data_IF_515262592107
#
_entry.id   IF_515262592107
#
_cell.length_a   1.000
_cell.length_b   1.000
_cell.length_c   1.000
_cell.angle_alpha   90.00
_cell.angle_beta   90.00
_cell.angle_gamma   90.00
#
_symmetry.space_group_name_H-M   'P 1'
#
loop_
_entity.id
_entity.type
_entity.pdbx_description
1 polymer ?
#
# COMPACT_ATOMS: atom_id res chain seq x y z
N UNK A 1 -15.05 5.88 -3.05
CA UNK A 1 -13.26 6.85 -3.31
C UNK A 1 -12.30 6.44 -3.15
N UNK A 2 -11.02 6.85 -3.54
CA UNK A 2 -9.54 6.51 -3.54
C UNK A 2 -8.59 7.67 -2.60
N UNK A 3 -7.75 6.68 -1.79
CA UNK A 3 -6.47 7.42 -1.14
C UNK A 3 -5.06 7.16 -1.81
N UNK A 4 -4.30 7.88 -2.15
CA UNK A 4 -3.45 7.20 -2.05
C UNK A 4 -2.18 7.15 -1.22
N UNK A 5 -1.54 6.09 -0.91
CA UNK A 5 -0.54 5.54 -0.11
C UNK A 5 0.67 5.74 -0.68
N UNK A 6 0.88 5.72 -2.04
CA UNK A 6 2.22 5.64 -3.02
C UNK A 6 2.20 6.47 -3.64
N UNK A 7 2.59 7.64 -4.71
CA UNK A 7 1.98 7.92 -5.59
C UNK A 7 3.48 7.82 -6.43
N UNK A 8 3.03 7.59 -7.81
CA UNK A 8 4.23 7.75 -8.65
C UNK A 8 6.15 7.43 -8.14
N UNK A 9 6.47 6.65 -7.18
CA UNK A 9 7.29 6.52 -6.52
C UNK A 9 8.82 5.39 -7.13
N UNK A 10 9.37 6.40 -7.76
CA UNK A 10 10.63 5.51 -7.94
C UNK A 10 11.24 4.43 -6.60
N UNK A 11 11.17 3.16 -6.84
CA UNK A 11 11.71 2.67 -5.79
C UNK A 11 12.99 2.50 -5.51
N UNK A 12 13.63 2.87 -6.82
CA UNK A 12 15.25 2.82 -6.37
C UNK A 12 15.67 4.10 -5.29
N UNK A 13 14.99 5.48 -5.70
CA UNK A 13 14.91 6.57 -5.12
C UNK A 13 14.13 6.84 -3.78
N UNK A 14 12.87 6.38 -3.32
CA UNK A 14 12.06 6.60 -3.05
C UNK A 14 12.57 6.33 -1.20
N UNK A 15 12.77 7.52 -0.41
CA UNK A 15 12.92 7.61 1.35
C UNK A 15 11.55 6.87 1.93
N UNK A 16 11.59 6.17 2.91
CA UNK A 16 10.58 6.00 3.75
C UNK A 16 9.25 6.91 3.96
N UNK A 17 8.04 5.83 3.00
CA UNK A 17 6.26 6.94 3.34
C UNK A 17 5.86 6.94 4.54
N UNK A 18 5.45 8.36 4.10
CA UNK A 18 4.45 8.80 5.43
C UNK A 18 3.44 7.72 6.04
N UNK A 19 2.97 7.92 7.52
CA UNK A 19 1.83 6.96 7.27
C UNK A 19 0.68 7.53 7.27
N UNK A 20 -0.63 7.03 6.00
CA UNK A 20 -1.20 7.91 5.75
C UNK A 20 -2.47 7.45 6.43
N UNK A 21 -3.45 7.95 6.55
CA UNK A 21 -5.00 7.91 7.48
C UNK A 21 -5.81 7.49 6.19
N UNK A 22 -6.18 6.19 6.64
CA UNK A 22 -7.34 5.49 6.06
C UNK A 22 -8.70 5.75 6.40
N UNK A 23 -9.29 6.69 6.07
CA UNK A 23 -10.76 6.98 7.00
C UNK A 23 -11.78 5.77 6.34
N UNK A 24 -11.51 5.35 5.55
CA UNK A 24 -13.01 4.28 4.88
C UNK A 24 -12.59 2.94 6.03
N UNK A 25 -14.09 2.21 6.50
CA UNK A 25 -14.28 1.15 7.22
C UNK A 25 -14.12 0.18 6.31
N UNK A 26 -14.09 -0.23 5.22
CA UNK A 26 -14.13 -1.01 4.20
C UNK A 26 -13.17 -0.77 2.84
N UNK A 27 -11.18 -1.25 2.59
CA UNK A 27 -10.87 -1.11 1.44
C UNK A 27 -9.91 -2.12 0.95
N UNK A 28 -9.52 -1.79 -0.35
CA UNK A 28 -9.11 -2.33 -1.24
C UNK A 28 -8.27 -1.87 -1.75
N UNK A 29 -6.43 -2.68 -1.57
CA UNK A 29 -5.41 -2.29 -1.99
C UNK A 29 -5.62 -2.55 -3.74
N UNK A 30 -4.63 -1.34 -4.16
CA UNK A 30 -4.53 -1.24 -5.85
C UNK A 30 -3.39 -0.35 -5.77
N UNK A 31 -2.52 -2.21 -6.58
CA UNK A 31 -1.23 -1.33 -7.11
C UNK A 31 -1.05 -1.47 -8.68
N UNK A 32 -0.19 0.02 -8.98
CA UNK A 32 0.26 0.34 -10.25
C UNK A 32 1.36 0.29 -10.29
N UNK A 33 2.13 0.02 -11.75
CA UNK A 33 3.67 0.06 -12.30
C UNK A 33 4.28 -1.23 -11.58
N UNK A 34 4.06 -2.08 -10.52
CA UNK A 34 5.00 -2.75 -9.94
C UNK A 34 5.20 -4.52 -10.86
N UNK A 35 6.58 -4.72 -10.73
CA UNK A 35 6.97 -5.13 -11.69
C UNK A 35 7.90 -6.44 -11.13
N UNK A 36 8.97 -5.80 -9.67
CA UNK A 36 10.16 -6.71 -9.70
C UNK A 36 10.49 -6.06 -7.91
N UNK A 37 9.90 -5.18 -7.81
CA UNK A 37 10.18 -4.83 -6.30
C UNK A 37 8.79 -5.65 -5.38
N UNK A 38 9.51 -5.55 -4.00
CA UNK A 38 8.56 -6.22 -2.85
C UNK A 38 8.24 -5.31 -2.52
N UNK A 39 7.18 -5.15 -1.97
CA UNK A 39 6.28 -4.12 -0.86
C UNK A 39 5.71 -4.31 0.22
N UNK A 40 5.73 -4.21 1.62
CA UNK A 40 5.18 -4.48 2.72
C UNK A 40 4.19 -3.07 2.85
N UNK A 41 2.70 -3.71 3.24
CA UNK A 41 1.88 -2.67 3.90
C UNK A 41 1.90 -2.99 5.23
N UNK A 42 2.49 -1.69 6.15
CA UNK A 42 1.92 -1.57 7.15
C UNK A 42 1.01 -1.06 7.62
N UNK A 43 0.11 -1.93 8.63
CA UNK A 43 -0.96 -1.00 9.05
C UNK A 43 -0.63 -0.69 10.82
N UNK A 44 -1.47 0.57 11.14
CA UNK A 44 -1.02 1.11 12.46
C UNK A 44 -2.57 1.74 12.77
N UNK A 45 -3.39 0.01 13.50
CA UNK A 45 -4.82 0.89 14.03
C UNK A 45 -4.87 -0.75 14.52
N UNK A 46 -6.41 -0.55 15.43
CA UNK A 46 -6.60 -1.30 16.93
C UNK A 46 -6.03 -2.39 16.63
N UNK A 47 -6.05 -3.27 15.45
CA UNK A 47 -5.64 -4.87 15.05
C UNK A 47 -4.11 -4.05 13.95
N UNK A 48 -3.36 -4.41 15.31
CA UNK A 48 -1.85 -4.49 14.82
C UNK A 48 -1.54 -5.82 13.77
N UNK A 49 -2.00 -5.16 12.68
CA UNK A 49 -1.96 -6.15 11.88
C UNK A 49 -0.27 -5.56 10.91
N UNK A 50 0.72 -6.11 11.62
CA UNK A 50 2.18 -6.22 10.47
C UNK A 50 1.76 -6.87 9.14
N UNK A 51 1.08 -6.21 7.63
CA UNK A 51 0.38 -7.01 6.80
C UNK A 51 1.66 -7.23 5.91
N UNK A 52 2.83 -8.04 6.49
CA UNK A 52 3.73 -7.96 5.01
C UNK A 52 3.20 -9.04 4.09
N UNK A 53 2.97 -8.28 2.80
CA UNK A 53 2.46 -8.22 1.90
C UNK A 53 3.84 -8.49 0.73
N UNK A 54 3.24 -9.71 -0.24
CA UNK A 54 4.86 -9.70 -1.40
C UNK A 54 3.49 -10.02 -2.32
N UNK A 55 3.98 -9.23 -3.61
CA UNK A 55 3.35 -9.65 -4.94
C UNK A 55 3.20 -10.52 -5.88
N UNK A 56 2.19 -11.11 -6.60
CA UNK A 56 1.32 -10.30 -6.87
C UNK A 56 -0.06 -10.25 -6.00
N UNK A 57 0.48 -11.07 -4.56
CA UNK A 57 -1.01 -11.40 -3.84
C UNK A 57 -1.42 -10.01 -2.65
N UNK A 58 -1.16 -8.66 -3.36
CA UNK A 58 -1.85 -7.19 -2.77
C UNK A 58 -2.51 -6.82 -3.38
N UNK A 59 -2.57 -7.07 -4.92
CA UNK A 59 -3.35 -6.28 -5.68
C UNK A 59 -4.91 -6.80 -5.24
N UNK A 60 -5.86 -5.64 -4.86
CA UNK A 60 -7.26 -6.40 -4.35
C UNK A 60 -7.81 -6.52 -3.21
N UNK A 61 -6.58 -7.12 -2.63
CA UNK A 61 -6.73 -7.21 -1.36
C UNK A 61 -7.36 -6.36 -0.35
N UNK A 62 -8.78 -6.98 0.64
CA UNK A 62 -9.51 -5.78 1.32
C UNK A 62 -8.50 -6.09 3.13
N UNK A 63 -9.45 -4.85 3.16
CA UNK A 63 -9.04 -4.57 4.73
C UNK A 63 -9.72 -4.09 5.12
N UNK A 64 -10.27 -3.90 6.64
CA UNK A 64 -10.72 -3.38 7.14
C UNK A 64 -9.92 -2.25 8.13
N UNK A 65 -10.80 -0.93 7.91
CA UNK A 65 -10.19 0.05 8.82
C UNK A 65 -11.16 0.82 9.36
N UNK A 66 -11.16 2.13 10.06
CA UNK A 66 -10.12 3.50 10.05
C UNK A 66 -8.57 2.60 10.32
N UNK A 67 -7.84 3.17 10.02
CA UNK A 67 -6.66 2.72 10.08
C UNK A 67 -5.20 3.81 9.28
N UNK A 68 -4.36 3.51 9.96
CA UNK A 68 -2.79 4.36 9.56
C UNK A 68 -2.39 3.58 8.70
N UNK A 69 -1.84 3.52 7.30
CA UNK A 69 -0.89 2.65 6.76
C UNK A 69 0.20 3.14 5.82
N UNK A 70 1.25 2.52 6.08
CA UNK A 70 2.57 2.73 5.22
C UNK A 70 3.23 1.53 4.63
N UNK A 71 3.55 2.25 3.50
CA UNK A 71 3.82 1.21 2.21
C UNK A 71 5.81 1.53 2.26
N UNK A 72 6.23 0.08 2.37
CA UNK A 72 7.84 -0.35 2.61
C UNK A 72 8.31 -0.93 1.33
N UNK A 73 9.80 0.04 0.67
CA UNK A 73 10.03 -1.28 -0.46
C UNK A 73 11.03 -1.95 0.43
N UNK A 74 10.94 -3.59 0.51
CA UNK A 74 12.07 -4.20 1.24
C UNK A 74 12.59 -4.87 0.04
N UNK A 75 12.24 -5.24 -0.94
CA UNK A 75 13.54 -5.02 -2.17
C UNK A 75 12.70 -4.01 -2.83
N UNK A 76 13.67 -3.32 -3.40
CA UNK A 76 13.84 -2.33 -4.17
C UNK A 76 14.12 -2.77 -6.09
N UNK A 77 13.30 -2.65 -6.57
CA UNK A 77 13.62 -3.43 -8.48
C UNK A 77 13.95 -2.13 -9.22
N UNK A 78 13.70 -2.15 -10.93
CA UNK A 78 13.91 -1.26 -11.47
C UNK A 78 12.95 -0.31 -12.28
N UNK A 79 11.55 -0.46 -11.58
CA UNK A 79 10.58 0.50 -11.76
C UNK A 79 10.54 1.95 -12.09
N UNK A 80 10.27 2.69 -12.79
CA UNK A 80 10.25 3.73 -13.81
C UNK A 80 9.27 4.69 -12.11
N UNK A 81 7.70 3.95 -12.19
CA UNK A 81 6.79 4.61 -10.92
C UNK A 81 5.96 3.62 -10.32
N UNK A 82 6.04 3.74 -8.97
CA UNK A 82 4.69 2.65 -8.61
C UNK A 82 4.11 3.01 -7.54
N UNK A 83 2.77 3.44 -7.90
CA UNK A 83 1.64 3.69 -7.29
C UNK A 83 0.83 2.86 -6.25
N UNK A 84 0.88 3.02 -5.07
CA UNK A 84 -0.28 2.09 -4.32
C UNK A 84 -1.61 3.22 -3.89
N UNK A 85 -2.60 2.42 -3.56
CA UNK A 85 -4.41 3.14 -3.02
C UNK A 85 -4.65 2.48 -2.62
N UNK A 86 -5.43 2.85 -1.18
CA UNK A 86 -6.59 2.66 -0.71
C UNK A 86 -8.24 2.88 -1.53
N UNK A 87 -8.43 2.09 -1.98
CA UNK A 87 -9.92 2.02 -3.08
C UNK A 87 -10.89 1.90 -1.81
N UNK A 88 -11.97 2.48 -1.52
CA UNK A 88 -12.76 2.34 -0.35
C UNK A 88 -13.91 1.31 -1.04
N UNK A 89 -14.02 0.13 -0.10
CA UNK A 89 -15.19 -1.28 -0.92
C UNK A 89 -16.26 -0.91 0.00
N UNK A 90 -17.18 -0.54 -0.72
CA UNK A 90 -18.47 -0.70 -0.26
C UNK A 90 -19.45 -2.08 -0.85
N UNK A 91 -19.27 -3.10 0.09
CA UNK A 91 -19.86 -4.29 -0.09
C UNK A 91 -21.68 -3.94 0.27
#
# INVERSE_FOLDING_TARGET
MEIPILLGSRPSTVKQVAWIPIRFERWQVRVEGLKDSELVLHSNGPFKNKVEITLPTMNGATYNGPCQVRVEFKKRGTERNVSVFAKEHHD
#
